data_IF_762552643965
#
_entry.id   IF_762552643965
#
_cell.length_a   1.000
_cell.length_b   1.000
_cell.length_c   1.000
_cell.angle_alpha   90.00
_cell.angle_beta   90.00
_cell.angle_gamma   90.00
#
_symmetry.space_group_name_H-M   'P 1'
#
loop_
_entity.id
_entity.type
_entity.pdbx_description
1 polymer ?
#
# COMPACT_ATOMS: atom_id res chain seq x y z
N UNK A 1 71.80 58.22 19.09
CA UNK A 1 71.05 57.67 17.42
C UNK A 1 69.52 57.07 17.90
N UNK A 2 68.76 58.21 17.60
CA UNK A 2 66.91 57.63 17.68
C UNK A 2 66.83 57.36 16.59
N UNK A 3 66.15 55.76 16.33
CA UNK A 3 65.74 55.46 15.23
C UNK A 3 64.00 55.54 15.36
N UNK A 4 63.02 56.55 15.13
CA UNK A 4 61.76 56.27 15.33
C UNK A 4 61.55 55.52 14.20
N UNK A 5 60.90 54.95 14.94
CA UNK A 5 59.79 53.52 14.05
C UNK A 5 58.79 54.11 13.74
N UNK A 6 57.88 54.62 12.41
CA UNK A 6 56.93 55.08 11.87
C UNK A 6 55.92 53.84 11.53
N UNK A 7 54.77 53.52 12.39
CA UNK A 7 54.07 52.31 11.38
C UNK A 7 53.18 53.01 10.26
N UNK A 8 53.70 52.29 9.38
CA UNK A 8 52.86 52.56 8.18
C UNK A 8 51.44 52.04 7.94
N UNK A 9 50.47 53.12 8.07
CA UNK A 9 49.12 52.75 8.02
C UNK A 9 48.53 52.54 6.71
N UNK A 10 48.36 50.97 6.71
CA UNK A 10 48.05 50.48 5.26
C UNK A 10 46.76 50.77 5.14
N UNK A 11 46.08 51.95 4.49
CA UNK A 11 44.61 52.35 4.39
C UNK A 11 44.29 51.73 2.95
N UNK A 12 43.54 50.55 2.83
CA UNK A 12 43.19 49.84 1.84
C UNK A 12 42.15 50.49 0.93
N UNK A 13 42.61 50.59 -0.48
CA UNK A 13 42.32 51.48 -1.30
C UNK A 13 40.74 51.22 -1.18
N UNK A 14 40.29 51.71 -1.82
CA UNK A 14 38.65 51.63 -2.06
C UNK A 14 38.01 50.86 -3.18
N UNK A 15 38.99 50.43 -4.05
CA UNK A 15 38.71 49.40 -4.79
C UNK A 15 39.14 47.69 -4.11
N UNK A 16 39.92 47.62 -3.04
CA UNK A 16 40.52 46.37 -1.96
C UNK A 16 39.15 46.74 -1.40
N UNK A 17 38.36 47.10 -1.16
CA UNK A 17 37.33 47.47 -0.30
C UNK A 17 36.11 47.10 -0.87
N UNK A 18 35.78 47.45 -1.93
CA UNK A 18 34.98 47.25 -3.01
C UNK A 18 35.19 45.74 -3.39
N UNK A 19 36.10 45.04 -3.61
CA UNK A 19 36.04 44.11 -3.92
C UNK A 19 36.08 42.96 -2.82
N UNK A 20 36.19 43.39 -1.35
CA UNK A 20 36.04 42.58 -0.27
C UNK A 20 34.90 42.35 -0.30
N UNK A 21 34.03 43.43 -0.27
CA UNK A 21 32.27 43.46 -0.27
C UNK A 21 31.48 42.81 -1.08
N UNK A 22 31.83 42.53 -2.76
CA UNK A 22 31.18 41.82 -3.13
C UNK A 22 31.68 40.69 -3.19
N UNK A 23 33.06 40.15 -2.88
CA UNK A 23 33.31 38.65 -2.19
C UNK A 23 32.51 38.21 -1.10
N UNK A 24 31.92 39.14 0.08
CA UNK A 24 31.50 38.89 1.23
C UNK A 24 30.06 38.47 1.14
N UNK A 25 29.48 39.28 -0.10
CA UNK A 25 28.52 39.09 -0.64
C UNK A 25 27.65 37.73 -1.58
N UNK A 26 28.90 37.64 -2.17
CA UNK A 26 28.79 36.43 -2.86
C UNK A 26 29.05 34.81 -2.14
N UNK A 27 29.58 35.28 -1.14
CA UNK A 27 30.15 34.23 -0.12
C UNK A 27 28.69 34.30 0.64
N UNK A 28 28.14 35.11 1.32
CA UNK A 28 26.64 35.58 2.30
C UNK A 28 25.93 34.98 1.28
N UNK A 29 25.88 34.77 -0.03
CA UNK A 29 24.12 34.35 -1.03
C UNK A 29 24.35 32.80 -1.11
N UNK A 30 25.81 32.36 -1.32
CA UNK A 30 26.06 30.78 -1.17
C UNK A 30 25.99 30.32 0.24
N UNK A 31 26.10 31.13 1.34
CA UNK A 31 25.83 30.82 2.44
C UNK A 31 24.40 29.97 2.70
N UNK A 32 23.73 31.66 2.49
CA UNK A 32 22.02 31.54 2.78
C UNK A 32 21.50 29.83 1.29
N UNK A 33 22.11 30.79 -0.04
CA UNK A 33 21.74 29.33 -0.34
C UNK A 33 22.12 27.67 -0.02
N UNK A 34 22.60 27.65 0.50
CA UNK A 34 23.39 26.24 1.24
C UNK A 34 22.24 26.35 2.05
N UNK A 35 21.89 27.11 3.73
CA UNK A 35 21.32 27.31 4.22
C UNK A 35 19.84 26.61 3.94
N UNK A 36 19.45 27.15 2.66
CA UNK A 36 17.65 27.28 2.46
C UNK A 36 17.88 25.52 1.62
N UNK A 37 18.52 24.95 0.80
CA UNK A 37 19.03 23.72 0.25
C UNK A 37 19.00 22.85 1.37
N UNK A 38 20.08 23.14 2.37
CA UNK A 38 20.25 22.16 3.55
C UNK A 38 18.71 22.14 4.77
N UNK A 39 18.43 23.38 4.68
CA UNK A 39 16.85 23.39 5.63
C UNK A 39 15.46 22.76 4.82
N UNK A 40 15.82 22.78 3.72
CA UNK A 40 14.61 21.97 2.89
C UNK A 40 15.08 20.59 2.66
N UNK A 41 16.09 20.08 2.53
CA UNK A 41 17.08 18.64 2.99
C UNK A 41 16.60 18.38 4.39
N UNK A 42 16.32 19.38 5.18
CA UNK A 42 16.29 18.75 7.03
C UNK A 42 14.50 19.41 7.39
N UNK A 43 13.81 19.37 6.69
CA UNK A 43 12.50 19.34 6.77
C UNK A 43 12.06 18.08 7.85
N UNK A 44 12.10 18.07 8.90
CA UNK A 44 12.53 16.89 9.89
C UNK A 44 11.32 15.79 9.29
N UNK A 45 12.01 14.75 9.13
CA UNK A 45 11.46 13.76 8.18
C UNK A 45 9.99 13.21 9.01
N UNK A 46 9.47 13.57 10.24
CA UNK A 46 8.57 13.85 11.05
C UNK A 46 7.54 14.68 10.68
N UNK A 47 7.83 15.88 10.26
CA UNK A 47 6.66 16.34 8.86
C UNK A 47 5.91 16.01 7.95
N UNK A 48 6.97 15.57 7.30
CA UNK A 48 6.81 14.79 6.09
C UNK A 48 5.75 13.39 6.37
N UNK A 49 6.46 12.87 7.02
CA UNK A 49 5.88 11.71 7.84
C UNK A 49 4.35 11.97 8.59
N UNK A 50 4.68 12.84 8.87
CA UNK A 50 3.02 12.89 9.98
C UNK A 50 2.24 13.27 8.38
N UNK A 51 2.57 14.27 7.69
CA UNK A 51 1.33 14.96 6.43
C UNK A 51 1.15 13.42 5.99
N UNK A 52 2.24 12.91 5.72
CA UNK A 52 1.55 11.31 5.10
C UNK A 52 1.24 10.54 5.99
N UNK A 53 0.81 10.29 7.07
CA UNK A 53 0.54 9.41 7.57
C UNK A 53 -1.12 9.99 7.78
N UNK A 54 -1.15 11.69 7.84
CA UNK A 54 -2.22 11.96 8.46
C UNK A 54 -3.42 11.87 7.04
N UNK A 55 -2.58 12.04 5.61
CA UNK A 55 -3.45 11.59 4.39
C UNK A 55 -3.92 10.28 4.91
N UNK A 56 -2.91 8.86 5.21
CA UNK A 56 -3.44 7.80 4.77
C UNK A 56 -4.46 7.77 5.73
N UNK A 57 -4.83 8.64 6.56
CA UNK A 57 -6.00 7.98 7.60
C UNK A 57 -7.05 8.79 6.98
N UNK A 58 -6.70 10.09 6.66
CA UNK A 58 -7.62 10.47 5.80
C UNK A 58 -8.15 9.24 4.62
N UNK A 59 -7.50 9.18 3.71
CA UNK A 59 -7.71 8.63 2.49
C UNK A 59 -8.24 7.28 2.81
N UNK A 60 -8.17 6.96 4.27
CA UNK A 60 -8.98 5.47 4.69
C UNK A 60 -10.65 5.90 4.91
N UNK A 61 -10.93 6.86 5.68
CA UNK A 61 -11.48 7.64 5.90
C UNK A 61 -12.64 7.38 4.99
N UNK A 62 -12.15 8.18 3.75
CA UNK A 62 -12.79 8.85 2.74
C UNK A 62 -13.34 7.38 1.91
N UNK A 63 -12.46 6.50 1.42
CA UNK A 63 -12.74 5.29 0.94
C UNK A 63 -13.60 4.29 2.30
N UNK A 64 -13.72 4.74 3.21
CA UNK A 64 -14.89 3.69 4.06
C UNK A 64 -16.05 4.77 4.23
N UNK A 65 -15.72 5.69 3.78
CA UNK A 65 -17.11 6.82 3.65
C UNK A 65 -17.82 6.33 2.31
N UNK A 66 -17.03 6.15 1.14
CA UNK A 66 -17.65 6.36 -0.11
C UNK A 66 -18.05 5.05 -0.17
N UNK A 67 -17.75 3.68 0.13
CA UNK A 67 -18.94 2.67 0.00
C UNK A 67 -19.65 2.59 1.06
N UNK A 68 -20.03 3.29 2.05
CA UNK A 68 -20.72 3.05 3.14
C UNK A 68 -22.05 3.51 2.35
N UNK A 69 -23.36 2.74 2.96
CA UNK A 69 -24.98 2.77 2.83
C UNK A 69 -25.36 3.15 3.79
N UNK A 70 -24.43 3.53 4.98
CA UNK A 70 -25.13 4.08 6.37
C UNK A 70 -23.76 4.88 7.06
N UNK A 71 -23.70 6.07 7.64
CA UNK A 71 -23.04 6.49 8.67
C UNK A 71 -23.92 7.10 9.85
N UNK A 72 -23.44 6.65 11.05
CA UNK A 72 -24.03 6.47 12.28
C UNK A 72 -23.13 7.66 13.23
N UNK A 73 -23.68 8.91 13.88
CA UNK A 73 -22.86 9.69 14.31
C UNK A 73 -23.04 10.03 15.71
N UNK A 74 -23.83 8.58 16.23
CA UNK A 74 -24.35 9.29 17.45
C UNK A 74 -23.50 8.88 18.71
N UNK A 75 -22.03 8.49 18.47
CA UNK A 75 -20.86 8.33 19.64
C UNK A 75 -20.07 10.35 19.33
N UNK A 76 -19.75 10.52 20.96
CA UNK A 76 -19.32 11.98 20.79
C UNK A 76 -18.22 11.77 21.07
N UNK A 77 -17.61 10.65 20.22
CA UNK A 77 -16.17 10.72 19.86
C UNK A 77 -15.66 9.90 18.98
N UNK A 78 -16.63 10.01 18.10
CA UNK A 78 -16.16 8.95 16.78
C UNK A 78 -17.56 8.69 15.86
N UNK A 79 -17.42 8.11 15.42
CA UNK A 79 -18.60 7.31 14.01
C UNK A 79 -18.66 6.32 13.73
N UNK A 80 -19.86 5.52 13.16
CA UNK A 80 -19.58 4.38 12.79
C UNK A 80 -20.12 3.95 11.16
N UNK A 81 -19.23 3.43 10.26
CA UNK A 81 -19.95 3.93 8.65
C UNK A 81 -20.68 2.18 8.86
N UNK A 82 -21.70 1.60 7.78
CA UNK A 82 -22.07 1.15 7.75
C UNK A 82 -21.92 0.36 6.00
N UNK A 83 -21.13 -0.63 5.63
CA UNK A 83 -20.63 -0.57 4.24
C UNK A 83 -20.37 -1.79 3.85
N UNK A 84 -20.70 -2.54 2.47
CA UNK A 84 -20.31 -4.12 1.65
C UNK A 84 -19.10 -4.66 2.36
N UNK A 85 -18.60 -5.63 3.30
CA UNK A 85 -17.35 -6.21 3.11
C UNK A 85 -16.83 -6.74 2.13
N UNK A 86 -15.31 -6.32 1.99
CA UNK A 86 -14.67 -6.90 0.77
C UNK A 86 -14.09 -8.03 1.07
N UNK A 87 -14.66 -8.53 2.10
CA UNK A 87 -13.95 -10.20 2.91
C UNK A 87 -15.14 -11.33 3.10
N UNK A 88 -16.75 -11.06 2.99
CA UNK A 88 -17.16 -11.91 3.18
C UNK A 88 -18.64 -11.52 2.68
N UNK A 89 -19.08 -10.84 1.92
CA UNK A 89 -20.11 -10.74 0.68
C UNK A 89 -21.08 -9.49 1.63
N UNK A 90 -20.97 -9.86 3.11
CA UNK A 90 -21.70 -9.33 3.81
C UNK A 90 -21.68 -7.82 4.13
N UNK A 91 -22.88 -7.16 4.82
CA UNK A 91 -22.44 -5.82 5.36
C UNK A 91 -21.38 -5.97 6.80
N UNK A 92 -20.51 -5.13 6.81
CA UNK A 92 -19.24 -5.04 7.84
C UNK A 92 -20.08 -3.11 8.70
N UNK A 93 -19.42 -3.58 9.50
CA UNK A 93 -19.52 -2.13 10.26
C UNK A 93 -17.80 -1.70 11.02
N UNK A 94 -17.41 -0.59 10.16
CA UNK A 94 -16.42 0.05 10.10
C UNK A 94 -16.27 1.49 11.52
N UNK A 95 -16.19 1.32 13.00
CA UNK A 95 -15.93 2.33 13.95
C UNK A 95 -15.13 3.08 14.10
N UNK A 96 -15.03 4.35 13.78
CA UNK A 96 -14.08 5.56 14.00
C UNK A 96 -14.13 5.70 15.70
N UNK A 97 -13.34 5.97 16.37
CA UNK A 97 -12.98 6.30 17.93
C UNK A 97 -11.93 6.57 18.64
N UNK A 98 -12.37 8.05 18.81
CA UNK A 98 -10.83 8.78 19.07
C UNK A 98 -11.07 8.63 20.68
N UNK A 99 -9.58 8.14 21.48
CA UNK A 99 -9.47 7.78 22.88
C UNK A 99 -8.36 8.34 23.45
N UNK A 100 -8.09 7.89 24.52
CA UNK A 100 -7.22 8.40 25.33
C UNK A 100 -5.75 7.41 24.40
N UNK A 101 -5.80 6.45 23.97
CA UNK A 101 -5.00 5.65 22.89
C UNK A 101 -4.91 6.14 21.43
N UNK A 102 -5.92 7.42 21.20
CA UNK A 102 -5.43 8.14 19.78
C UNK A 102 -6.66 7.73 19.03
N UNK A 103 -7.03 7.68 17.71
CA UNK A 103 -7.71 7.62 16.73
C UNK A 103 -7.50 5.78 16.70
N UNK A 104 -8.62 5.08 16.71
CA UNK A 104 -8.85 3.84 16.53
C UNK A 104 -10.27 3.73 15.59
N UNK A 105 -9.74 2.12 14.63
CA UNK A 105 -10.72 2.17 13.59
C UNK A 105 -10.90 0.20 14.01
N UNK A 106 -12.20 -0.29 14.00
CA UNK A 106 -12.91 -1.26 14.33
C UNK A 106 -13.75 -1.74 12.71
N UNK A 107 -13.31 -2.92 12.45
CA UNK A 107 -14.18 -3.16 11.59
C UNK A 107 -14.88 -4.79 12.51
N UNK A 108 -16.33 -4.56 12.26
CA UNK A 108 -17.43 -5.19 12.94
C UNK A 108 -16.42 -5.57 14.77
N UNK A 109 -16.15 -7.22 15.05
CA UNK A 109 -15.67 -7.53 16.11
C UNK A 109 -14.55 -7.84 16.38
N UNK A 110 -13.80 -7.59 14.96
CA UNK A 110 -11.95 -7.68 15.12
C UNK A 110 -11.57 -6.76 16.05
N UNK A 111 -10.32 -6.87 16.56
CA UNK A 111 -9.71 -6.41 17.27
C UNK A 111 -9.23 -4.63 16.62
N UNK A 112 -9.97 -3.56 17.89
CA UNK A 112 -9.39 -2.18 17.16
C UNK A 112 -7.82 -2.05 16.53
N UNK A 113 -7.92 -1.51 15.86
CA UNK A 113 -6.78 -0.84 15.20
C UNK A 113 -6.38 -0.05 15.19
N UNK A 114 -4.93 0.63 16.10
CA UNK A 114 -4.97 2.30 16.15
C UNK A 114 -4.14 2.73 15.29
N UNK A 115 -5.11 3.84 14.15
CA UNK A 115 -4.51 4.52 13.08
C UNK A 115 -3.44 5.72 13.70
N UNK A 116 -4.14 6.39 14.82
CA UNK A 116 -2.93 7.37 15.19
C UNK A 116 -2.64 7.40 16.68
N UNK A 117 -1.26 6.96 17.16
CA UNK A 117 -1.41 7.23 18.55
C UNK A 117 -1.31 8.77 19.53
N UNK A 118 -1.27 9.11 18.96
CA UNK A 118 -1.13 10.98 19.05
C UNK A 118 -2.29 11.83 19.17
N UNK A 119 -2.69 12.73 19.57
CA UNK A 119 -3.89 13.74 19.05
C UNK A 119 -3.75 14.65 18.16
N UNK A 120 -4.97 13.72 17.35
CA UNK A 120 -4.79 14.87 15.48
C UNK A 120 -4.08 16.14 15.73
N UNK A 121 -3.04 16.28 15.05
CA UNK A 121 -1.97 17.65 14.68
C UNK A 121 -2.61 18.47 13.49
N UNK A 122 -4.25 17.85 13.16
CA UNK A 122 -4.68 18.40 11.60
C UNK A 122 -6.10 17.98 11.93
N UNK A 123 -7.28 19.04 11.51
CA UNK A 123 -8.57 18.87 11.80
C UNK A 123 -8.81 18.88 9.93
N UNK A 124 -9.39 17.60 10.15
CA UNK A 124 -10.31 16.99 8.21
C UNK A 124 -11.18 17.52 8.84
N UNK A 125 -12.05 18.31 7.61
CA UNK A 125 -13.42 18.53 7.51
C UNK A 125 -13.70 17.86 6.19
N UNK A 126 -14.88 16.72 6.45
CA UNK A 126 -15.81 16.61 5.49
C UNK A 126 -16.91 17.02 5.35
N UNK A 127 -17.35 18.41 4.41
CA UNK A 127 -18.20 18.75 4.13
C UNK A 127 -19.15 18.10 3.05
N UNK A 128 -19.79 17.80 3.17
CA UNK A 128 -21.27 17.19 2.67
C UNK A 128 -20.94 15.91 2.32
N UNK A 129 -21.28 14.79 2.43
CA UNK A 129 -21.63 13.37 2.57
C UNK A 129 -22.72 13.42 1.60
N UNK A 130 -22.75 13.17 -0.13
CA UNK A 130 -24.11 12.55 -0.61
C UNK A 130 -23.59 11.67 -1.30
N UNK A 131 -24.27 10.41 -0.78
CA UNK A 131 -24.21 9.35 -1.39
C UNK A 131 -24.56 9.34 -2.76
N UNK A 132 -23.82 8.37 -3.63
CA UNK A 132 -24.11 8.21 -4.95
C UNK A 132 -25.39 7.91 -5.03
N UNK A 133 -26.37 8.04 -5.80
CA UNK A 133 -27.71 7.38 -5.29
C UNK A 133 -27.43 5.84 -6.34
N UNK A 134 -27.00 4.65 -5.61
CA UNK A 134 -26.77 3.56 -6.44
C UNK A 134 -28.04 3.41 -7.55
N UNK A 135 -27.10 3.28 -8.68
CA UNK A 135 -27.78 2.93 -10.01
C UNK A 135 -27.43 1.25 -10.16
N UNK A 136 -28.39 0.57 -10.32
CA UNK A 136 -28.08 -1.19 -9.73
C UNK A 136 -27.87 -1.86 -11.11
N UNK A 137 -27.24 -0.94 -12.12
CA UNK A 137 -27.50 -1.44 -13.50
C UNK A 137 -26.03 -2.47 -13.31
N UNK A 138 -25.36 -2.52 -13.16
CA UNK A 138 -23.63 -3.69 -13.46
C UNK A 138 -23.36 -3.73 -12.00
N UNK A 139 -23.21 -4.92 -11.60
CA UNK A 139 -22.77 -5.62 -10.64
C UNK A 139 -21.26 -5.38 -10.56
N UNK A 140 -20.91 -4.64 -9.48
CA UNK A 140 -19.17 -4.44 -9.53
C UNK A 140 -18.76 -5.51 -9.16
N UNK A 141 -17.13 -5.72 -10.12
CA UNK A 141 -16.25 -6.82 -9.29
C UNK A 141 -16.14 -6.98 -7.91
N UNK A 142 -15.91 -7.77 -7.37
CA UNK A 142 -16.02 -7.39 -5.71
C UNK A 142 -14.99 -8.74 -4.99
N UNK A 143 -14.68 -8.71 -4.02
CA UNK A 143 -13.77 -9.78 -3.61
C UNK A 143 -14.80 -9.79 -2.55
N UNK A 144 -15.22 -11.71 -2.58
CA UNK A 144 -16.14 -12.39 -2.04
C UNK A 144 -15.62 -13.02 -0.32
N UNK A 145 -14.35 -13.60 -0.94
CA UNK A 145 -13.64 -14.19 0.22
C UNK A 145 -12.22 -14.28 0.11
N UNK A 146 -11.31 -14.20 1.12
CA UNK A 146 -10.02 -14.43 1.17
C UNK A 146 -9.81 -16.20 2.03
N UNK A 147 -8.63 -16.85 1.77
CA UNK A 147 -8.07 -17.71 2.49
C UNK A 147 -5.96 -17.44 2.24
N UNK A 148 -5.30 -17.63 3.50
CA UNK A 148 -4.30 -16.88 3.42
C UNK A 148 -3.55 -18.74 4.17
N UNK A 149 -2.40 -18.88 3.98
CA UNK A 149 -1.49 -20.09 4.27
C UNK A 149 -0.19 -19.11 4.85
N UNK A 150 0.63 -19.93 5.67
CA UNK A 150 2.07 -19.36 5.99
C UNK A 150 3.01 -21.06 6.55
N UNK A 151 4.13 -20.89 5.36
CA UNK A 151 4.99 -21.76 6.12
C UNK A 151 5.41 -21.31 7.48
N UNK A 152 5.76 -21.97 8.66
CA UNK A 152 6.31 -22.08 9.63
C UNK A 152 7.47 -22.44 9.86
N UNK A 153 8.08 -22.86 8.40
CA UNK A 153 9.73 -22.79 8.49
C UNK A 153 9.49 -23.39 6.91
N UNK A 154 11.07 -23.17 6.94
CA UNK A 154 11.38 -23.78 5.33
C UNK A 154 11.01 -24.86 5.13
N UNK A 155 10.13 -24.91 4.10
CA UNK A 155 9.15 -25.77 3.47
C UNK A 155 9.43 -26.43 2.19
N UNK A 156 9.29 -27.79 1.87
CA UNK A 156 8.92 -27.88 0.16
C UNK A 156 8.02 -27.98 -0.53
N UNK A 157 6.61 -27.73 0.35
CA UNK A 157 4.86 -27.42 -0.33
C UNK A 157 4.50 -26.58 0.89
N UNK A 158 3.16 -26.30 0.80
CA UNK A 158 2.86 -25.54 1.31
C UNK A 158 1.19 -25.72 1.01
N UNK A 159 0.29 -26.02 1.52
CA UNK A 159 -1.01 -26.30 1.13
C UNK A 159 -2.05 -24.99 1.86
N UNK A 160 -3.16 -24.70 1.09
CA UNK A 160 -4.33 -23.27 1.07
C UNK A 160 -5.51 -23.91 0.71
N UNK A 161 -6.58 -23.76 1.95
CA UNK A 161 -7.34 -24.34 1.18
C UNK A 161 -8.34 -22.75 0.42
N UNK A 162 -9.32 -23.32 -0.64
CA UNK A 162 -10.25 -22.46 -0.96
C UNK A 162 -10.68 -21.62 0.01
N UNK A 163 -10.76 -20.47 -0.27
CA UNK A 163 -11.66 -19.52 0.47
C UNK A 163 -13.01 -19.78 0.74
N UNK A 164 -13.61 -19.75 2.04
CA UNK A 164 -15.04 -20.37 2.53
C UNK A 164 -15.82 -19.54 1.89
N UNK A 165 -16.82 -20.30 0.99
CA UNK A 165 -18.08 -19.03 0.23
C UNK A 165 -17.64 -19.34 -0.98
N UNK A 166 -16.79 -19.87 -1.45
CA UNK A 166 -16.47 -19.82 -2.75
C UNK A 166 -17.84 -20.46 -3.81
N UNK A 167 -17.97 -19.46 -4.54
CA UNK A 167 -19.25 -20.10 -5.57
C UNK A 167 -19.24 -20.26 -7.50
N UNK A 168 -19.32 -21.06 -7.55
CA UNK A 168 -19.10 -21.65 -9.83
C UNK A 168 -19.23 -20.13 -10.15
N UNK A 169 -18.52 -20.18 -10.90
CA UNK A 169 -18.14 -18.68 -11.86
C UNK A 169 -17.33 -17.75 -11.05
N UNK A 170 -17.19 -17.75 -9.60
CA UNK A 170 -16.04 -17.05 -8.99
C UNK A 170 -14.72 -16.71 -10.09
N UNK A 171 -14.23 -15.90 -10.35
CA UNK A 171 -12.30 -16.14 -10.35
C UNK A 171 -11.79 -15.96 -9.41
N UNK A 172 -11.31 -17.00 -9.18
CA UNK A 172 -10.01 -17.21 -8.06
C UNK A 172 -8.66 -17.08 -8.14
N UNK A 173 -7.73 -16.17 -7.40
CA UNK A 173 -6.77 -15.09 -7.68
C UNK A 173 -6.45 -15.62 -6.33
N UNK A 174 -4.94 -16.40 -7.13
CA UNK A 174 -3.78 -16.76 -6.05
C UNK A 174 -2.25 -15.65 -6.30
N UNK A 175 -1.79 -14.93 -5.32
CA UNK A 175 -0.66 -14.59 -5.18
C UNK A 175 0.39 -15.26 -4.01
N UNK A 176 1.49 -15.51 -4.49
CA UNK A 176 2.50 -16.44 -3.28
C UNK A 176 3.73 -15.33 -3.65
N UNK A 177 4.13 -15.23 -2.12
CA UNK A 177 5.11 -14.21 -1.62
C UNK A 177 6.02 -15.52 -0.99
N UNK A 178 7.65 -15.73 -1.84
CA UNK A 178 8.41 -16.81 -1.37
C UNK A 178 9.49 -16.52 -1.63
N UNK A 179 10.72 -16.83 -0.35
CA UNK A 179 11.53 -16.89 -0.40
C UNK A 179 12.64 -18.29 -0.82
N UNK A 180 13.57 -17.75 -1.83
CA UNK A 180 14.61 -18.90 -1.97
C UNK A 180 13.72 -19.99 -2.81
N UNK A 181 12.77 -20.02 -3.61
CA UNK A 181 12.11 -20.94 -4.31
C UNK A 181 13.13 -20.79 -5.35
N UNK A 182 13.46 -22.06 -6.25
CA UNK A 182 14.42 -21.99 -7.12
C UNK A 182 13.35 -22.22 -8.52
N UNK A 183 12.19 -23.09 -7.99
CA UNK A 183 10.78 -23.31 -9.20
C UNK A 183 9.84 -23.38 -8.32
N UNK A 184 8.69 -23.01 -8.44
CA UNK A 184 7.13 -23.13 -8.09
C UNK A 184 6.25 -24.60 -9.32
N UNK A 185 5.24 -24.88 -8.62
CA UNK A 185 4.38 -26.06 -8.97
C UNK A 185 3.09 -25.11 -8.48
N UNK A 186 2.09 -25.59 -9.11
CA UNK A 186 1.07 -25.66 -8.21
C UNK A 186 -0.17 -27.08 -8.47
N UNK A 187 -0.48 -27.04 -7.61
CA UNK A 187 -1.54 -28.25 -7.79
C UNK A 187 -2.91 -27.93 -7.35
N UNK A 188 -3.80 -28.22 -7.87
CA UNK A 188 -4.26 -29.41 -9.04
C UNK A 188 -3.90 -27.77 -9.90
N UNK A 189 -3.44 -28.87 -11.33
CA UNK A 189 -3.33 -27.81 -12.62
C UNK A 189 -4.81 -27.52 -12.65
N UNK A 190 -4.47 -26.38 -14.04
CA UNK A 190 -5.76 -25.25 -14.35
C UNK A 190 -5.96 -24.08 -13.81
N UNK A 191 -4.51 -23.55 -12.93
CA UNK A 191 -4.02 -21.96 -12.73
C UNK A 191 -3.40 -21.41 -14.12
N UNK A 192 -4.21 -20.23 -14.47
CA UNK A 192 -2.92 -19.86 -15.10
C UNK A 192 -2.48 -18.74 -14.78
N UNK A 193 -0.96 -18.60 -14.95
CA UNK A 193 -0.05 -18.08 -14.55
C UNK A 193 -0.30 -16.31 -15.25
N UNK A 194 -0.30 -14.99 -14.08
CA UNK A 194 -0.10 -13.58 -14.68
C UNK A 194 1.46 -13.32 -14.58
N UNK A 195 1.94 -13.52 -13.26
CA UNK A 195 3.15 -13.29 -12.87
C UNK A 195 4.44 -14.31 -12.54
N UNK A 196 4.77 -14.37 -13.11
CA UNK A 196 6.38 -14.62 -12.18
C UNK A 196 7.56 -13.49 -11.98
N UNK A 197 7.40 -12.96 -11.04
CA UNK A 197 8.39 -11.80 -10.94
C UNK A 197 9.63 -12.55 -9.36
N UNK A 198 11.00 -12.09 -9.58
CA UNK A 198 12.31 -12.63 -8.69
C UNK A 198 12.84 -11.01 -8.83
N UNK A 199 13.75 -11.22 -7.43
CA UNK A 199 14.32 -9.97 -7.05
C UNK A 199 14.87 -11.00 -5.93
N UNK A 200 16.73 -11.04 -5.72
CA UNK A 200 17.34 -11.70 -4.91
C UNK A 200 17.42 -12.24 -4.20
N UNK A 201 16.70 -13.64 -4.46
CA UNK A 201 15.79 -14.89 -4.00
C UNK A 201 14.31 -14.96 -3.42
N UNK A 202 13.72 -13.32 -3.20
CA UNK A 202 12.29 -13.32 -3.46
C UNK A 202 11.87 -13.52 -4.84
N UNK A 203 10.77 -13.65 -4.46
CA UNK A 203 9.76 -14.17 -5.60
C UNK A 203 8.09 -14.14 -5.58
N UNK A 204 7.65 -13.39 -6.36
CA UNK A 204 6.29 -12.95 -6.65
C UNK A 204 5.37 -13.85 -7.22
N UNK A 205 4.59 -14.89 -7.41
CA UNK A 205 3.73 -15.40 -8.57
C UNK A 205 2.02 -15.08 -8.08
N UNK A 206 1.73 -14.78 -9.21
CA UNK A 206 0.28 -14.35 -9.33
C UNK A 206 -0.60 -15.20 -10.38
N UNK A 207 -1.12 -15.80 -10.35
CA UNK A 207 -2.33 -16.45 -10.98
C UNK A 207 -3.73 -16.91 -10.35
N UNK A 208 -4.22 -17.18 -11.70
CA UNK A 208 -5.88 -17.22 -11.43
C UNK A 208 -6.52 -18.72 -12.37
N UNK A 209 -7.61 -18.96 -11.43
CA UNK A 209 -8.26 -19.69 -12.07
C UNK A 209 -9.84 -19.46 -11.70
N UNK A 210 -10.81 -20.18 -12.83
CA UNK A 210 -12.48 -19.81 -12.93
C UNK A 210 -12.99 -20.96 -12.01
N UNK A 211 -13.53 -20.56 -10.71
CA UNK A 211 -13.88 -21.87 -10.07
C UNK A 211 -15.07 -22.69 -10.30
N UNK A 212 -14.94 -24.17 -9.98
CA UNK A 212 -16.11 -24.57 -10.33
C UNK A 212 -15.99 -25.67 -9.02
N UNK A 213 -17.26 -26.22 -8.56
CA UNK A 213 -17.57 -27.13 -7.75
C UNK A 213 -17.02 -28.40 -7.89
N UNK A 214 -16.94 -29.09 -8.98
CA UNK A 214 -16.07 -29.95 -9.18
C UNK A 214 -14.43 -30.17 -8.70
N UNK A 215 -13.63 -28.88 -8.57
CA UNK A 215 -12.55 -28.68 -8.20
C UNK A 215 -12.26 -29.31 -6.52
N UNK A 216 -10.66 -29.52 -6.88
CA UNK A 216 -10.59 -29.52 -5.20
C UNK A 216 -10.48 -28.58 -4.32
N UNK A 217 -11.01 -28.68 -3.08
CA UNK A 217 -11.32 -27.54 -2.19
C UNK A 217 -9.75 -26.96 -1.22
N UNK A 218 -8.51 -27.98 -1.80
CA UNK A 218 -7.41 -27.30 -1.26
C UNK A 218 -6.17 -27.07 -2.55
N UNK A 219 -5.50 -26.21 -2.74
CA UNK A 219 -4.48 -26.11 -3.46
C UNK A 219 -2.85 -26.26 -2.58
N UNK A 220 -2.03 -27.17 -3.52
CA UNK A 220 -1.10 -27.12 -3.09
C UNK A 220 0.08 -27.05 -3.95
N UNK A 221 1.03 -25.81 -3.34
CA UNK A 221 2.54 -24.79 -3.97
C UNK A 221 3.30 -25.53 -3.63
N UNK A 222 4.07 -26.14 -4.02
CA UNK A 222 5.40 -27.23 -4.21
C UNK A 222 6.76 -26.52 -4.58
N UNK A 223 7.66 -26.21 -4.12
CA UNK A 223 9.27 -25.73 -3.88
C UNK A 223 9.63 -26.39 -4.46
N UNK A 224 9.75 -26.58 -5.86
CA UNK A 224 10.90 -27.18 -6.53
C UNK A 224 11.86 -27.30 -6.47
N UNK A 225 12.78 -27.62 -5.80
CA UNK A 225 14.41 -27.60 -5.50
C UNK A 225 14.94 -27.23 -4.50
N UNK A 226 14.48 -26.66 -3.53
CA UNK A 226 15.20 -26.36 -2.40
C UNK A 226 13.62 -25.77 -1.32
N UNK A 227 13.71 -26.20 0.01
CA UNK A 227 12.97 -25.81 0.63
C UNK A 227 12.68 -23.93 0.93
N UNK A 228 11.54 -22.86 1.07
CA UNK A 228 11.42 -21.86 1.04
C UNK A 228 10.56 -21.50 2.35
N UNK A 229 10.60 -20.51 2.43
CA UNK A 229 9.27 -19.86 3.46
C UNK A 229 8.67 -19.11 1.96
N UNK A 230 7.16 -18.99 2.66
CA UNK A 230 6.08 -18.24 2.01
C UNK A 230 4.94 -18.52 2.62
N UNK A 231 4.46 -17.21 1.92
CA UNK A 231 2.76 -16.66 2.41
C UNK A 231 2.39 -16.63 0.55
N UNK A 232 1.16 -17.21 0.99
CA UNK A 232 0.30 -17.43 0.21
C UNK A 232 -1.06 -17.21 0.78
N UNK A 233 -1.98 -16.35 -0.63
CA UNK A 233 -2.76 -15.63 -0.57
C UNK A 233 -4.10 -15.91 -1.74
N UNK A 234 -5.34 -16.71 -1.31
CA UNK A 234 -6.19 -17.11 -2.60
C UNK A 234 -7.02 -15.73 -2.09
N UNK A 235 -7.83 -15.46 -3.32
CA UNK A 235 -9.42 -14.47 -3.13
C UNK A 235 -10.51 -15.01 -4.22
N UNK A 236 -11.27 -14.96 -3.56
CA UNK A 236 -12.69 -15.77 -4.15
C UNK A 236 -13.17 -14.17 -4.97
N UNK A 237 -13.46 -13.79 -6.02
CA UNK A 237 -13.78 -12.55 -6.70
C UNK A 237 -14.95 -13.04 -7.80
N UNK A 238 -15.77 -12.01 -7.27
CA UNK A 238 -16.93 -12.62 -7.90
C UNK A 238 -17.54 -11.31 -8.74
N UNK A 239 -18.23 -11.71 -10.04
CA UNK A 239 -18.40 -10.91 -11.13
C UNK A 239 -17.90 -10.32 -11.78
N UNK A 240 -16.69 -10.98 -11.99
CA UNK A 240 -15.58 -10.45 -12.82
C UNK A 240 -15.57 -11.33 -14.23
N UNK A 241 -15.39 -10.87 -15.20
CA UNK A 241 -14.94 -11.01 -16.82
C UNK A 241 -14.74 -12.78 -16.71
N UNK A 242 -15.46 -13.97 -17.31
CA UNK A 242 -14.87 -14.53 -17.00
C UNK A 242 -14.05 -15.21 -18.48
N UNK A 243 -14.09 -14.25 -19.28
CA UNK A 243 -13.24 -14.74 -20.67
C UNK A 243 -12.10 -14.10 -20.65
N UNK A 244 -11.87 -12.80 -20.24
CA UNK A 244 -10.80 -12.15 -19.75
C UNK A 244 -10.56 -11.34 -18.43
N UNK A 245 -10.48 -12.00 -17.51
CA UNK A 245 -10.93 -11.77 -15.87
C UNK A 245 -9.37 -10.90 -15.84
N UNK A 246 -8.19 -10.67 -16.28
CA UNK A 246 -7.15 -10.09 -16.51
C UNK A 246 -7.29 -8.82 -17.49
N UNK A 247 -7.73 -7.87 -17.24
CA UNK A 247 -8.12 -6.91 -18.48
C UNK A 247 -7.07 -5.96 -18.77
N UNK A 248 -6.42 -5.64 -17.46
CA UNK A 248 -4.63 -4.76 -17.42
C UNK A 248 -4.32 -5.59 -16.58
N UNK A 249 -2.44 -5.73 -16.56
CA UNK A 249 -2.13 -5.91 -15.77
C UNK A 249 -0.48 -5.36 -15.47
N UNK A 250 0.47 -4.63 -14.52
CA UNK A 250 1.45 -4.49 -14.58
C UNK A 250 2.17 -4.67 -13.50
N UNK A 251 3.25 -4.62 -13.49
CA UNK A 251 4.43 -5.23 -12.56
C UNK A 251 5.79 -4.27 -11.99
N UNK A 252 6.15 -4.01 -10.64
CA UNK A 252 7.59 -3.57 -10.41
C UNK A 252 8.28 -4.04 -9.54
N UNK A 253 9.63 -3.62 -9.52
CA UNK A 253 9.94 -4.18 -7.80
C UNK A 253 11.42 -3.12 -7.27
N UNK A 254 11.28 -2.71 -6.43
CA UNK A 254 12.31 -2.23 -5.60
C UNK A 254 13.04 -3.12 -4.71
N UNK A 255 14.12 -1.49 -3.85
CA UNK A 255 14.39 -1.47 -2.62
C UNK A 255 13.95 -0.30 -1.63
N UNK A 256 12.79 -0.96 -1.14
CA UNK A 256 12.79 0.37 0.37
C UNK A 256 13.48 0.71 1.46
N UNK A 257 13.92 1.72 1.73
CA UNK A 257 14.94 2.35 2.36
C UNK A 257 13.59 2.78 3.94
N UNK A 258 13.22 2.27 4.58
CA UNK A 258 12.55 2.88 6.06
C UNK A 258 12.24 4.39 5.94
N UNK A 259 12.98 5.36 5.93
CA UNK A 259 13.33 6.84 6.05
C UNK A 259 12.96 7.61 4.33
N UNK A 260 13.23 6.40 3.04
CA UNK A 260 12.86 7.26 1.52
C UNK A 260 11.47 7.16 1.01
N UNK A 261 10.65 7.93 1.02
CA UNK A 261 8.78 8.09 0.68
C UNK A 261 9.24 7.90 -0.70
N UNK A 262 10.12 8.35 -1.56
CA UNK A 262 10.37 7.70 -3.03
C UNK A 262 10.67 6.18 -3.27
N UNK A 263 11.16 5.74 -2.45
CA UNK A 263 11.28 4.17 -2.65
C UNK A 263 10.53 3.35 -2.14
N UNK A 264 9.51 3.32 -1.46
CA UNK A 264 8.34 2.39 -1.32
C UNK A 264 7.34 2.25 -2.88
N UNK A 265 6.77 1.24 -2.41
CA UNK A 265 5.87 0.81 -3.79
C UNK A 265 4.98 1.55 -4.37
N UNK A 266 4.43 2.17 -5.10
CA UNK A 266 3.69 3.12 -5.79
C UNK A 266 2.82 2.23 -6.20
N UNK A 267 1.38 2.39 -6.33
CA UNK A 267 0.53 2.04 -6.94
C UNK A 267 0.25 2.27 -8.11
N UNK A 268 0.03 0.55 -9.22
CA UNK A 268 0.17 0.55 -10.23
C UNK A 268 -0.95 0.89 -11.26
N UNK A 269 -1.52 1.70 -11.66
CA UNK A 269 -3.04 2.33 -12.19
C UNK A 269 -2.94 1.65 -14.28
N UNK A 270 -3.58 1.57 -15.00
CA UNK A 270 -3.51 1.97 -16.14
C UNK A 270 -3.78 3.62 -16.41
N UNK A 271 -2.84 4.24 -17.38
CA UNK A 271 -2.84 6.02 -17.43
C UNK A 271 -4.51 5.89 -18.26
N UNK A 272 -5.36 5.36 -18.86
CA UNK A 272 -6.56 5.14 -19.45
C UNK A 272 -7.81 4.84 -19.02
N UNK A 273 -8.83 4.46 -18.39
CA UNK A 273 -9.91 3.72 -18.72
C UNK A 273 -10.29 2.97 -17.22
N UNK A 274 -10.09 3.08 -16.34
CA UNK A 274 -10.58 2.40 -15.23
C UNK A 274 -12.07 2.63 -14.91
N UNK A 275 -13.13 1.72 -15.30
CA UNK A 275 -14.29 2.25 -14.97
C UNK A 275 -14.78 1.78 -13.87
N UNK A 276 -16.01 1.75 -13.14
CA UNK A 276 -16.33 2.06 -11.45
C UNK A 276 -16.56 0.50 -11.39
N UNK A 277 -16.90 -0.30 -13.06
CA UNK A 277 -17.11 -1.65 -12.40
C UNK A 277 -16.00 -2.59 -12.26
N UNK A 278 -14.52 -1.65 -12.67
CA UNK A 278 -13.24 -2.37 -12.13
C UNK A 278 -13.04 -2.68 -10.73
N UNK A 279 -12.25 -3.87 -10.60
CA UNK A 279 -11.90 -3.81 -9.30
C UNK A 279 -9.96 -3.85 -9.42
N UNK A 280 -9.51 -2.89 -9.04
CA UNK A 280 -7.94 -2.77 -9.28
C UNK A 280 -7.52 -3.79 -8.02
N UNK A 281 -6.37 -4.36 -8.06
CA UNK A 281 -5.84 -5.03 -7.09
C UNK A 281 -4.44 -4.83 -7.14
N UNK A 282 -4.00 -4.54 -5.97
CA UNK A 282 -2.56 -4.07 -6.18
C UNK A 282 -1.62 -4.89 -4.75
N UNK A 283 -0.77 -5.93 -5.09
CA UNK A 283 -0.31 -6.80 -4.69
C UNK A 283 1.12 -6.75 -3.97
N UNK A 284 1.47 -6.40 -2.95
CA UNK A 284 3.07 -6.16 -2.50
C UNK A 284 3.86 -8.07 -1.79
N UNK A 285 4.63 -8.17 -2.40
CA UNK A 285 5.61 -8.93 -1.86
C UNK A 285 6.79 -8.51 -1.21
N UNK A 286 6.85 -8.46 0.18
CA UNK A 286 8.11 -7.97 0.62
C UNK A 286 9.24 -9.26 1.48
N UNK A 287 10.57 -8.97 1.54
CA UNK A 287 11.17 -9.51 2.29
C UNK A 287 10.66 -8.98 3.96
N UNK A 288 11.28 -9.92 4.73
CA UNK A 288 10.66 -9.99 6.02
C UNK A 288 8.86 -9.36 6.45
N UNK A 289 9.15 -8.44 7.37
CA UNK A 289 8.23 -8.63 8.04
C UNK A 289 7.66 -6.67 7.76
N UNK A 290 7.23 -6.05 6.80
CA UNK A 290 7.63 -4.85 6.95
C UNK A 290 6.60 -3.72 7.73
N UNK A 291 5.11 -4.75 7.39
CA UNK A 291 4.22 -3.76 8.05
C UNK A 291 3.52 -4.13 9.04
N UNK A 292 4.04 -5.67 9.66
CA UNK A 292 3.71 -5.59 11.04
C UNK A 292 4.09 -4.96 12.41
N UNK A 293 4.61 -3.90 12.26
CA UNK A 293 5.25 -2.83 13.24
C UNK A 293 4.24 -2.02 13.89
N UNK A 294 3.02 -1.95 13.11
CA UNK A 294 2.13 -1.14 13.97
C UNK A 294 1.03 -1.61 13.43
N UNK A 295 0.50 -3.07 13.51
CA UNK A 295 -1.10 -3.27 13.31
C UNK A 295 -1.51 -4.28 12.15
N UNK A 296 -0.76 -4.48 11.35
CA UNK A 296 -1.07 -5.86 10.04
C UNK A 296 -1.80 -5.10 8.77
N UNK A 297 -1.40 -4.07 8.50
CA UNK A 297 -1.91 -3.46 7.55
C UNK A 297 -0.77 -2.60 6.67
N UNK A 298 -1.56 -2.66 4.95
CA UNK A 298 -0.36 -2.30 4.02
C UNK A 298 -0.50 -0.74 4.26
N UNK A 299 -1.60 -0.18 4.20
CA UNK A 299 -1.66 1.48 4.35
C UNK A 299 -1.69 1.95 3.03
N UNK A 300 -2.05 2.01 1.88
CA UNK A 300 -2.03 1.91 0.96
C UNK A 300 -3.92 3.43 0.63
N UNK A 301 -3.10 4.15 0.58
CA UNK A 301 -4.43 5.62 0.36
C UNK A 301 -5.29 5.20 -0.54
N UNK A 302 -6.48 5.33 -0.36
CA UNK A 302 -7.76 5.04 -1.14
C UNK A 302 -7.58 3.71 -1.70
N UNK A 303 -7.14 2.38 -0.77
CA UNK A 303 -7.19 1.30 -1.51
C UNK A 303 -8.23 0.84 -0.07
N UNK A 304 -9.00 -0.56 0.21
CA UNK A 304 -8.99 -1.60 1.09
C UNK A 304 -8.28 -2.48 1.34
N UNK A 305 -7.33 -2.51 2.29
CA UNK A 305 -7.20 -4.20 3.01
C UNK A 305 -7.49 -5.27 2.74
N UNK A 306 -7.51 -6.31 2.09
CA UNK A 306 -8.04 -7.63 1.86
C UNK A 306 -7.76 -8.65 2.31
N UNK A 307 -6.38 -8.79 2.33
CA UNK A 307 -5.43 -9.70 3.08
C UNK A 307 -4.10 -9.31 3.21
N UNK A 308 -3.31 -9.85 4.15
CA UNK A 308 -1.78 -9.70 4.53
C UNK A 308 -1.44 -11.20 5.12
N UNK A 309 -0.32 -11.77 4.83
CA UNK A 309 0.38 -12.86 6.22
C UNK A 309 1.91 -12.93 5.36
N UNK A 310 2.41 -13.48 6.68
CA UNK A 310 3.72 -12.88 6.77
C UNK A 310 4.84 -14.22 7.36
N UNK A 311 5.44 -14.46 6.97
CA UNK A 311 6.70 -15.77 7.68
C UNK A 311 7.54 -15.29 8.62
N UNK A 312 7.61 -14.00 8.46
CA UNK A 312 8.79 -13.25 9.24
C UNK A 312 10.35 -13.19 8.04
N UNK A 313 10.26 -14.32 7.23
CA UNK A 313 12.03 -14.01 6.17
C UNK A 313 10.95 -13.15 4.84
N UNK A 314 9.61 -13.38 4.30
CA UNK A 314 8.76 -13.12 3.34
C UNK A 314 7.05 -12.69 3.63
N UNK A 315 6.91 -12.01 3.43
CA UNK A 315 5.41 -11.19 3.12
C UNK A 315 4.57 -11.41 2.59
N UNK A 316 3.16 -11.27 2.03
CA UNK A 316 2.58 -10.89 0.97
C UNK A 316 1.25 -9.94 1.87
N UNK A 317 1.08 -8.99 1.18
CA UNK A 317 0.12 -8.49 1.64
C UNK A 317 -1.10 -8.03 -0.36
N UNK A 318 -2.31 -7.45 -0.15
CA UNK A 318 -3.15 -7.29 -1.34
C UNK A 318 -4.16 -6.46 -0.47
N UNK A 319 -4.55 -4.98 -1.14
CA UNK A 319 -5.28 -4.54 -1.21
C UNK A 319 -5.99 -3.97 -2.23
N UNK A 320 -7.74 -3.35 -2.59
CA UNK A 320 -8.22 -3.37 -3.40
C UNK A 320 -8.94 -2.13 -3.43
N UNK A 321 -9.19 -1.62 -4.73
CA UNK A 321 -10.26 -0.72 -5.48
C UNK A 321 -11.13 -0.83 -6.42
N UNK A 322 -12.24 -0.35 -6.04
CA UNK A 322 -13.30 -0.37 -7.26
C UNK A 322 -12.91 1.00 -8.11
N UNK A 323 -13.09 1.14 -9.26
CA UNK A 323 -13.37 2.39 -9.93
C UNK A 323 -11.98 3.08 -10.30
N UNK A 324 -12.07 4.61 -10.89
CA UNK A 324 -10.81 5.28 -10.81
C UNK A 324 -9.93 5.63 -9.54
N UNK A 325 -9.00 5.86 -9.57
CA UNK A 325 -7.76 6.66 -8.72
C UNK A 325 -8.69 8.43 -9.08
N UNK A 326 -8.51 9.04 -7.92
CA UNK A 326 -8.78 10.33 -8.40
C UNK A 326 -7.24 10.81 -9.05
N UNK A 327 -6.75 11.65 -9.97
CA UNK A 327 -5.82 12.10 -10.18
C UNK A 327 -4.85 12.78 -9.26
N UNK A 328 -3.74 12.31 -8.53
CA UNK A 328 -3.16 12.72 -7.27
C UNK A 328 -1.78 13.00 -7.91
N UNK A 329 -1.21 14.35 -7.36
CA UNK A 329 0.32 14.84 -7.51
C UNK A 329 1.41 13.39 -7.57
N UNK A 330 0.61 12.52 -6.59
CA UNK A 330 2.06 11.59 -5.99
C UNK A 330 1.15 10.19 -6.06
N UNK A 331 1.37 8.94 -6.24
CA UNK A 331 0.68 7.95 -6.14
C UNK A 331 0.14 7.67 -4.98
N UNK A 332 -0.47 6.85 -4.42
CA UNK A 332 -0.32 6.22 -3.01
C UNK A 332 0.55 5.23 -3.19
N UNK A 333 1.16 5.18 -2.19
CA UNK A 333 2.25 3.64 -2.12
C UNK A 333 2.24 2.72 -0.88
N UNK A 334 2.56 1.74 -0.69
CA UNK A 334 2.55 0.77 0.38
C UNK A 334 3.87 1.29 1.17
N UNK A 335 3.59 1.76 2.52
CA UNK A 335 4.56 2.33 3.14
C UNK A 335 5.51 1.11 3.87
N UNK A 336 6.53 0.83 3.61
CA UNK A 336 7.25 -0.12 4.28
C UNK A 336 7.97 0.73 5.07
N UNK A 337 8.38 -0.24 6.49
CA UNK A 337 8.23 0.61 8.20
C UNK A 337 9.93 -0.06 8.40
N UNK A 338 10.08 -1.48 7.35
CA UNK A 338 11.86 -1.72 7.70
C UNK A 338 12.03 -1.82 6.22
N UNK A 339 13.31 -1.55 5.61
CA UNK A 339 14.20 -1.44 4.56
C UNK A 339 14.34 -2.66 4.29
N UNK A 340 13.49 -2.88 3.01
CA UNK A 340 13.80 -4.31 2.52
C UNK A 340 13.65 -4.59 0.89
N UNK A 341 13.28 -5.82 0.53
CA UNK A 341 13.00 -5.61 -1.11
C UNK A 341 11.75 -5.81 -1.23
N UNK A 342 10.92 -4.86 -2.21
CA UNK A 342 9.70 -5.65 -2.48
C UNK A 342 9.55 -5.93 -4.26
N UNK A 343 8.71 -6.56 -3.83
CA UNK A 343 7.95 -7.04 -5.36
C UNK A 343 6.62 -6.50 -5.89
N UNK A 344 6.23 -6.26 -6.74
CA UNK A 344 4.45 -5.56 -6.88
C UNK A 344 4.01 -5.97 -8.30
N UNK A 345 3.07 -6.27 -8.03
CA UNK A 345 1.79 -6.81 -9.17
C UNK A 345 0.52 -5.78 -9.01
N UNK A 346 0.22 -5.17 -10.19
CA UNK A 346 -1.02 -4.35 -10.28
C UNK A 346 -1.83 -5.17 -10.91
N UNK A 347 -2.96 -5.22 -11.22
CA UNK A 347 -4.63 -6.40 -11.90
C UNK A 347 -5.36 -5.42 -11.83
N UNK A 348 -5.86 -5.42 -12.42
CA UNK A 348 -7.08 -4.65 -13.10
C UNK A 348 -8.08 -6.26 -13.12
N UNK A 349 -9.27 -6.26 -12.57
CA UNK A 349 -10.24 -7.02 -13.72
C UNK A 349 -11.57 -6.56 -13.88
N UNK A 350 -11.99 -6.66 -14.98
CA UNK A 350 -13.02 -6.18 -15.91
C UNK A 350 -14.36 -6.64 -15.16
N UNK A 351 -15.27 -5.84 -15.63
CA UNK A 351 -17.23 -6.73 -14.92
C UNK A 351 -17.52 -7.16 -15.96
N UNK A 352 -18.78 -8.09 -15.47
CA UNK A 352 -19.24 -9.05 -16.65
C UNK A 352 -19.61 -8.84 -17.88
N UNK A 353 -19.60 -7.75 -18.33
CA UNK A 353 -20.49 -7.17 -19.62
C UNK A 353 -18.80 -6.93 -20.39
N UNK A 354 -17.66 -6.77 -20.00
CA UNK A 354 -16.56 -6.64 -20.84
C UNK A 354 -16.03 -7.85 -21.63
#
# INVERSE_FOLDING_TARGET
MNRTHRPIRRAYTLIELIAAMIATTVLLSSLAATIVLSTNMLETPTAQSEAWHDREIADRIVADLRYSHSVDETSLAGFTVTKPSVTTAATESVSYQFGQDGLTRNIDSQSPYVLDQQSPSHTFTVDGFTAPTYIAANTPVRVRSSATAVTTNWANSISVDLPAGCQDGDVLFMAISARSPNSISISPWGWNLLYFLGSNNLRLIVAYRLHDASQSSTTQINFNSGAATAAVTILAIENASLNNPDNWSSSDSGYAWSFLSGTHPGVLEPSTGTLPQHLNLQIYAADGDPWSLYGDTLGVASYADVAQSTTGSSSIGIVVRNGTQPNLANPPSAWQRSSGRWLQAGIRLGGPTE
#
